data_IF_128351427168
#
_entry.id   IF_128351427168
#
_cell.length_a   1.000
_cell.length_b   1.000
_cell.length_c   1.000
_cell.angle_alpha   90.00
_cell.angle_beta   90.00
_cell.angle_gamma   90.00
#
_symmetry.space_group_name_H-M   'P 1'
#
loop_
_entity.id
_entity.type
_entity.pdbx_description
1 polymer ?
#
# COMPACT_ATOMS: atom_id res chain seq x y z
N UNK A 1 28.59 -9.81 20.08
CA UNK A 1 29.06 -9.27 18.94
C UNK A 1 28.21 -9.48 17.46
N UNK A 2 28.11 -9.16 16.45
CA UNK A 2 27.52 -9.61 15.41
C UNK A 2 28.30 -11.23 14.82
N UNK A 3 27.56 -11.97 14.86
CA UNK A 3 28.22 -13.28 14.09
C UNK A 3 27.88 -13.57 12.82
N UNK A 4 26.55 -13.19 12.30
CA UNK A 4 26.46 -13.28 11.01
C UNK A 4 26.91 -11.95 9.96
N UNK A 5 26.24 -12.24 8.62
CA UNK A 5 27.59 -11.86 7.63
C UNK A 5 25.72 -11.43 6.47
N UNK A 6 26.27 -10.34 6.01
CA UNK A 6 25.22 -8.97 5.04
C UNK A 6 25.15 -10.22 4.16
N UNK A 7 25.90 -11.11 3.85
CA UNK A 7 26.00 -12.23 2.75
C UNK A 7 24.69 -13.17 2.89
N UNK A 8 24.98 -13.70 4.10
CA UNK A 8 23.67 -14.64 4.78
C UNK A 8 22.39 -14.19 4.85
N UNK A 9 22.45 -13.01 5.63
CA UNK A 9 21.11 -12.27 5.01
C UNK A 9 20.53 -11.97 4.09
N UNK A 10 21.46 -11.76 2.63
CA UNK A 10 20.54 -11.40 1.21
C UNK A 10 20.50 -12.82 0.69
N UNK A 11 20.75 -13.79 1.06
CA UNK A 11 20.20 -15.06 0.93
C UNK A 11 19.43 -15.49 1.40
N UNK A 12 19.22 -15.38 2.69
CA UNK A 12 18.22 -15.76 3.30
C UNK A 12 16.66 -14.82 3.12
N UNK A 13 17.00 -13.55 2.51
CA UNK A 13 15.69 -13.07 1.83
C UNK A 13 15.68 -13.43 0.68
N UNK A 14 16.45 -13.65 -0.21
CA UNK A 14 16.09 -14.05 -1.46
C UNK A 14 15.71 -15.49 -1.83
N UNK A 15 16.01 -16.41 -0.14
CA UNK A 15 15.23 -17.89 -0.29
C UNK A 15 13.71 -17.33 0.01
N UNK A 16 13.36 -16.59 0.82
CA UNK A 16 12.42 -16.42 1.26
C UNK A 16 11.21 -16.32 0.04
N UNK A 17 11.32 -15.03 -0.91
CA UNK A 17 11.31 -14.46 -2.01
C UNK A 17 10.44 -15.27 -3.23
N UNK A 18 11.87 -16.07 -3.15
CA UNK A 18 11.35 -17.06 -4.29
C UNK A 18 10.84 -18.29 -3.92
N UNK A 19 11.07 -18.66 -2.38
CA UNK A 19 10.21 -19.91 -1.97
C UNK A 19 11.09 -21.28 -1.93
N UNK A 20 12.36 -21.68 -2.81
CA UNK A 20 13.11 -22.29 -3.06
C UNK A 20 14.78 -22.00 -3.19
N UNK A 21 15.64 -22.67 -2.87
CA UNK A 21 16.80 -22.48 -2.66
C UNK A 21 17.53 -22.14 -3.95
N UNK A 22 16.98 -23.32 -4.99
CA UNK A 22 17.57 -23.31 -6.41
C UNK A 22 17.06 -22.04 -7.51
N UNK A 23 15.65 -21.64 -7.01
CA UNK A 23 15.88 -20.17 -7.57
C UNK A 23 16.21 -18.83 -7.31
N UNK A 24 16.42 -19.02 -5.77
CA UNK A 24 17.26 -17.81 -5.39
C UNK A 24 18.79 -18.36 -5.49
N UNK A 25 19.55 -18.90 -5.51
CA UNK A 25 20.08 -19.22 -6.34
C UNK A 25 21.06 -18.40 -7.48
N UNK A 26 20.13 -18.93 -8.84
CA UNK A 26 20.21 -18.05 -9.64
C UNK A 26 19.98 -16.76 -9.79
N UNK A 27 19.32 -16.08 -8.75
CA UNK A 27 19.02 -14.87 -9.09
C UNK A 27 20.25 -14.23 -8.37
N UNK A 28 20.77 -14.85 -7.67
CA UNK A 28 21.85 -14.16 -6.97
C UNK A 28 23.23 -14.58 -7.55
N UNK A 29 23.16 -15.42 -8.65
CA UNK A 29 24.35 -15.97 -9.83
C UNK A 29 25.24 -16.94 -8.51
N UNK A 30 24.68 -17.52 -7.81
CA UNK A 30 25.61 -18.19 -7.09
C UNK A 30 25.00 -19.82 -6.92
N UNK A 31 26.08 -20.26 -6.39
CA UNK A 31 25.64 -22.19 -6.43
C UNK A 31 24.71 -22.37 -5.58
N UNK A 32 23.95 -23.40 -5.55
CA UNK A 32 22.62 -23.70 -4.75
C UNK A 32 23.60 -24.26 -3.57
N UNK A 33 24.45 -25.33 -3.49
CA UNK A 33 24.97 -25.72 -2.82
C UNK A 33 25.26 -24.53 -1.43
N UNK A 34 26.15 -23.52 -1.83
CA UNK A 34 26.96 -22.22 -1.16
C UNK A 34 25.78 -21.52 -0.54
N UNK A 35 24.09 -21.47 -0.83
CA UNK A 35 23.45 -20.45 -0.54
C UNK A 35 22.53 -21.64 0.71
N UNK A 36 22.59 -22.86 0.25
CA UNK A 36 21.86 -23.86 1.49
C UNK A 36 22.91 -24.07 2.40
N UNK A 37 24.13 -23.89 2.60
CA UNK A 37 25.42 -23.94 3.56
C UNK A 37 24.95 -22.82 4.34
N UNK A 38 25.15 -21.71 3.52
CA UNK A 38 24.98 -20.09 4.30
C UNK A 38 23.68 -19.83 4.92
N UNK A 39 22.43 -20.57 4.53
CA UNK A 39 21.51 -20.27 5.30
C UNK A 39 21.20 -21.12 6.51
N UNK A 40 21.57 -22.72 6.30
CA UNK A 40 22.15 -23.49 7.57
C UNK A 40 22.66 -22.92 8.97
N UNK A 41 23.94 -22.03 7.81
CA UNK A 41 24.95 -21.20 9.15
C UNK A 41 24.14 -20.31 9.79
N UNK A 42 23.34 -19.53 8.98
CA UNK A 42 22.49 -18.15 10.01
C UNK A 42 21.41 -18.97 11.04
N UNK A 43 20.78 -19.92 10.47
CA UNK A 43 19.95 -20.99 11.59
C UNK A 43 20.90 -21.73 12.87
N UNK A 44 21.90 -21.89 12.62
CA UNK A 44 22.87 -22.12 13.72
C UNK A 44 23.23 -21.21 14.45
N UNK A 45 23.71 -20.00 13.61
CA UNK A 45 23.92 -19.14 14.21
C UNK A 45 22.67 -17.88 15.88
N UNK A 46 21.31 -18.46 14.83
CA UNK A 46 20.52 -18.02 15.54
C UNK A 46 19.75 -19.12 16.56
N UNK A 47 20.19 -19.87 16.42
CA UNK A 47 19.80 -21.24 17.39
C UNK A 47 18.12 -21.44 16.65
N UNK A 48 17.50 -21.01 15.28
CA UNK A 48 16.37 -21.32 15.08
C UNK A 48 16.33 -21.76 13.46
N UNK A 49 14.98 -22.36 13.13
CA UNK A 49 15.35 -22.54 11.90
C UNK A 49 13.54 -21.50 11.24
N UNK A 50 14.31 -21.29 10.09
CA UNK A 50 13.77 -20.17 9.37
C UNK A 50 13.29 -20.33 8.36
N UNK A 51 13.28 -21.85 7.90
CA UNK A 51 12.75 -22.36 6.95
C UNK A 51 11.36 -23.71 7.69
N UNK A 52 10.41 -24.15 7.00
CA UNK A 52 10.33 -25.57 7.09
C UNK A 52 10.56 -26.33 5.74
N UNK A 53 10.84 -27.40 5.69
CA UNK A 53 10.60 -28.11 4.17
C UNK A 53 9.82 -28.94 4.01
N UNK A 54 9.06 -28.86 3.28
CA UNK A 54 8.22 -29.92 2.77
C UNK A 54 8.24 -30.33 1.79
N UNK A 55 8.46 -31.92 1.50
CA UNK A 55 8.56 -32.71 0.23
C UNK A 55 7.46 -32.36 -0.65
N UNK A 56 8.02 -31.75 -2.12
CA UNK A 56 6.97 -31.55 -3.03
C UNK A 56 6.69 -30.04 -2.95
N UNK A 57 6.78 -29.13 -2.16
CA UNK A 57 6.26 -28.09 -1.77
C UNK A 57 6.85 -26.36 -1.45
N UNK A 58 7.98 -26.96 -2.22
CA UNK A 58 9.50 -25.66 -1.60
C UNK A 58 9.66 -25.52 0.00
N UNK A 59 10.21 -23.75 -0.08
CA UNK A 59 10.72 -23.71 1.51
C UNK A 59 9.15 -22.91 2.07
N UNK A 60 8.66 -22.97 3.02
CA UNK A 60 7.97 -21.96 3.89
C UNK A 60 8.35 -21.12 5.00
N UNK A 61 8.35 -20.22 5.31
CA UNK A 61 9.04 -19.49 6.77
C UNK A 61 8.76 -20.06 7.75
N UNK A 62 8.77 -20.30 8.65
CA UNK A 62 8.77 -20.49 10.14
C UNK A 62 8.30 -19.07 10.65
N UNK A 63 7.80 -19.11 11.85
CA UNK A 63 7.17 -17.86 12.63
C UNK A 63 8.91 -16.96 12.94
N UNK A 64 9.78 -17.75 13.23
CA UNK A 64 10.97 -16.77 13.31
C UNK A 64 11.59 -16.42 12.74
N UNK A 65 11.39 -16.95 10.89
CA UNK A 65 11.51 -16.28 9.90
C UNK A 65 10.53 -15.14 9.51
N UNK A 66 9.58 -15.47 9.25
CA UNK A 66 8.69 -14.69 9.24
C UNK A 66 9.56 -13.09 9.93
N UNK A 67 9.49 -13.01 11.43
CA UNK A 67 9.66 -12.26 11.79
C UNK A 67 11.77 -11.51 11.30
N UNK A 68 12.10 -12.63 11.22
CA UNK A 68 13.47 -12.11 11.14
C UNK A 68 13.64 -11.39 9.18
N UNK A 69 12.26 -12.11 8.84
CA UNK A 69 12.96 -11.18 6.89
C UNK A 69 12.31 -9.59 7.07
N UNK A 70 11.65 -9.22 7.88
CA UNK A 70 10.78 -7.78 7.81
C UNK A 70 12.52 -6.94 8.35
N UNK A 71 13.01 -7.52 9.68
CA UNK A 71 14.16 -7.05 9.91
C UNK A 71 15.80 -6.84 9.18
N UNK A 72 15.52 -8.27 8.53
CA UNK A 72 16.35 -8.61 7.22
C UNK A 72 16.45 -7.60 6.33
N UNK A 73 15.70 -7.32 5.48
CA UNK A 73 15.06 -6.25 4.86
C UNK A 73 15.34 -4.93 5.03
N UNK A 74 15.09 -4.50 6.39
CA UNK A 74 15.25 -3.12 6.90
C UNK A 74 16.74 -3.03 6.67
N UNK A 75 17.89 -4.06 7.27
CA UNK A 75 19.25 -4.37 7.75
C UNK A 75 19.58 -4.08 5.92
N UNK A 76 19.40 -5.16 5.19
CA UNK A 76 19.93 -4.77 3.84
C UNK A 76 19.64 -3.41 2.98
N UNK A 77 18.00 -2.92 3.15
CA UNK A 77 17.62 -1.21 2.98
C UNK A 77 18.55 -0.28 3.33
N UNK A 78 19.36 -0.46 4.44
CA UNK A 78 20.09 0.10 5.60
C UNK A 78 21.43 0.29 4.68
N UNK A 79 22.29 -0.55 4.36
CA UNK A 79 23.16 -1.52 3.87
C UNK A 79 23.36 -0.73 2.50
N UNK A 80 22.53 -0.75 1.56
CA UNK A 80 22.08 -0.29 0.64
C UNK A 80 22.79 1.39 0.53
N UNK A 81 21.66 2.08 1.42
CA UNK A 81 21.74 3.36 1.39
C UNK A 81 22.83 3.82 1.73
N UNK A 82 23.82 3.45 3.01
CA UNK A 82 25.09 3.28 3.01
C UNK A 82 26.19 3.34 1.89
N UNK A 83 25.95 2.38 0.85
CA UNK A 83 26.86 2.76 -0.09
C UNK A 83 26.08 3.88 -1.58
N UNK A 84 25.12 4.25 -1.81
CA UNK A 84 24.62 5.32 -2.31
C UNK A 84 24.75 6.19 -1.65
N UNK A 85 24.91 6.16 -0.13
CA UNK A 85 25.08 8.15 0.32
C UNK A 85 26.71 8.73 0.07
N UNK A 86 27.30 7.62 -0.81
CA UNK A 86 29.20 8.15 -0.80
C UNK A 86 29.19 9.24 -1.74
N UNK A 87 27.94 9.09 -3.25
CA UNK A 87 28.19 9.63 -4.33
C UNK A 87 27.22 10.08 -4.69
N UNK A 88 26.74 11.11 -5.14
CA UNK A 88 25.83 12.10 -5.39
C UNK A 88 25.16 11.48 -7.02
N UNK A 89 24.31 10.80 -7.51
CA UNK A 89 24.35 10.86 -8.99
C UNK A 89 23.99 11.52 -10.03
N UNK A 90 25.43 11.39 -11.08
CA UNK A 90 25.00 12.67 -11.88
C UNK A 90 24.26 11.85 -13.13
N UNK A 91 22.72 11.99 -13.50
CA UNK A 91 21.73 11.19 -14.32
C UNK A 91 20.59 10.64 -13.83
N UNK A 92 20.17 10.05 -14.95
CA UNK A 92 19.17 9.09 -14.47
C UNK A 92 19.58 7.98 -13.86
N UNK A 93 18.73 7.70 -12.39
CA UNK A 93 19.24 6.94 -11.58
C UNK A 93 18.67 5.51 -11.50
N UNK A 94 19.10 4.50 -11.13
CA UNK A 94 19.16 3.26 -10.97
C UNK A 94 19.18 2.55 -10.11
N UNK A 95 18.16 1.49 -10.29
CA UNK A 95 18.40 0.17 -8.44
C UNK A 95 16.92 0.48 -8.37
N UNK A 96 16.94 -0.16 -7.31
CA UNK A 96 14.93 -1.20 -6.88
C UNK A 96 14.64 -0.05 -5.84
N UNK A 97 13.88 0.76 -5.77
CA UNK A 97 12.46 1.19 -4.95
C UNK A 97 11.35 0.52 -4.56
N UNK A 98 11.17 -0.33 -3.09
CA UNK A 98 9.46 -0.53 -3.37
C UNK A 98 8.55 0.26 -2.67
N UNK A 99 7.57 0.50 -3.43
CA UNK A 99 6.42 1.54 -3.22
C UNK A 99 5.52 0.80 -2.90
N UNK A 100 5.22 0.71 -1.17
CA UNK A 100 3.90 0.33 -0.81
C UNK A 100 2.63 1.46 -1.25
N UNK A 101 1.26 1.01 -1.47
CA UNK A 101 -0.15 1.34 -1.61
C UNK A 101 -1.65 1.02 -0.77
N UNK A 102 -2.26 1.69 -0.77
CA UNK A 102 -3.17 1.08 0.02
C UNK A 102 -4.13 0.66 -1.26
N UNK A 103 -4.66 -0.68 -1.63
CA UNK A 103 -5.19 -1.52 -2.40
C UNK A 103 -6.26 -0.48 -3.17
N UNK A 104 -6.91 0.39 -2.69
CA UNK A 104 -8.46 0.92 -2.96
C UNK A 104 -7.51 2.23 -4.08
N UNK A 105 -6.34 3.11 -3.53
CA UNK A 105 -5.59 3.94 -4.44
C UNK A 105 -4.78 3.75 -5.80
N UNK A 106 -4.35 2.15 -5.77
CA UNK A 106 -3.49 1.93 -6.70
C UNK A 106 -3.82 1.94 -7.58
N UNK A 107 -4.89 1.53 -8.25
CA UNK A 107 -5.29 1.42 -9.76
C UNK A 107 -5.34 2.64 -10.61
N UNK A 108 -5.73 4.11 -9.33
CA UNK A 108 -5.97 5.19 -9.64
C UNK A 108 -5.04 6.31 -9.66
N UNK A 109 -3.87 6.13 -8.99
CA UNK A 109 -2.54 6.65 -8.87
C UNK A 109 -2.06 6.50 -9.46
N UNK A 110 -1.57 5.22 -8.88
CA UNK A 110 0.40 4.60 -9.45
C UNK A 110 0.25 4.43 -10.68
N UNK A 111 -0.55 3.85 -11.62
CA UNK A 111 -0.08 4.06 -13.05
C UNK A 111 0.45 5.06 -13.69
N UNK A 112 -0.32 6.19 -13.15
CA UNK A 112 0.46 7.55 -14.25
C UNK A 112 1.33 8.25 -12.94
N UNK A 113 2.14 7.84 -12.04
CA UNK A 113 2.78 8.16 -11.64
C UNK A 113 4.24 7.25 -11.65
N UNK A 114 3.98 5.49 -11.91
CA UNK A 114 4.85 5.13 -12.50
C UNK A 114 5.38 5.31 -13.80
N UNK A 115 4.41 5.79 -14.59
CA UNK A 115 4.49 6.22 -16.20
C UNK A 115 5.73 7.50 -16.39
N UNK A 116 4.90 8.44 -15.17
CA UNK A 116 5.99 9.44 -15.16
C UNK A 116 7.86 9.46 -14.87
N UNK A 117 6.86 8.95 -13.86
CA UNK A 117 8.91 8.43 -13.25
C UNK A 117 9.54 7.45 -13.75
N UNK A 118 9.20 6.65 -14.41
CA UNK A 118 9.95 5.88 -15.13
C UNK A 118 10.53 6.51 -16.87
N UNK A 119 9.78 7.54 -17.10
CA UNK A 119 10.41 8.86 -18.01
C UNK A 119 11.87 9.40 -18.00
N UNK A 120 12.01 9.60 -16.67
CA UNK A 120 13.26 10.09 -15.93
C UNK A 120 13.92 9.36 -15.58
N UNK A 121 13.79 8.19 -14.98
CA UNK A 121 14.87 7.17 -14.44
C UNK A 121 14.06 5.75 -15.17
N UNK A 122 15.20 5.21 -16.45
CA UNK A 122 14.17 4.51 -17.18
C UNK A 122 14.61 3.42 -16.56
N UNK A 123 16.26 3.06 -16.38
CA UNK A 123 16.75 1.97 -15.14
C UNK A 123 16.53 1.44 -14.04
N UNK A 124 15.22 2.26 -13.75
CA UNK A 124 14.89 2.64 -12.32
C UNK A 124 13.84 1.19 -12.34
N UNK A 125 13.93 0.18 -11.32
CA UNK A 125 12.77 -1.04 -10.73
C UNK A 125 12.12 -0.32 -10.07
N UNK A 126 10.68 -0.07 -9.86
CA UNK A 126 9.82 0.05 -9.09
C UNK A 126 9.27 -0.89 -8.60
N UNK A 127 9.43 -1.84 -7.51
CA UNK A 127 8.53 -2.91 -7.04
C UNK A 127 7.24 -2.36 -6.21
N UNK A 128 6.12 -3.43 -6.65
CA UNK A 128 5.22 -2.66 -5.54
C UNK A 128 4.67 -3.65 -4.79
N UNK A 129 4.07 -3.08 -3.50
CA UNK A 129 3.37 -3.46 -2.70
C UNK A 129 2.13 -3.43 -2.34
N UNK A 130 0.83 -4.42 -2.68
CA UNK A 130 -0.56 -2.99 -2.28
C UNK A 130 -1.12 -3.80 -1.15
N UNK A 131 -1.70 -3.08 -0.31
CA UNK A 131 -2.34 -3.72 0.94
C UNK A 131 -3.63 -2.87 1.38
N UNK A 132 -3.77 -3.14 2.36
CA UNK A 132 -4.87 -2.06 3.89
C UNK A 132 -3.71 -1.33 4.42
N UNK A 133 -4.55 -0.67 5.13
CA UNK A 133 -3.75 0.24 6.08
C UNK A 133 -3.19 0.09 7.22
N UNK A 134 -2.87 -1.24 7.51
CA UNK A 134 -2.30 -1.80 8.38
C UNK A 134 -0.94 -2.21 8.09
N UNK A 135 -1.54 -3.37 6.91
CA UNK A 135 -0.40 -4.33 5.68
C UNK A 135 0.50 -2.95 5.16
N UNK A 136 -0.15 -1.69 4.79
CA UNK A 136 1.16 -0.49 4.16
C UNK A 136 2.11 -0.31 5.15
N UNK A 137 1.17 0.01 6.46
CA UNK A 137 2.49 0.98 7.74
C UNK A 137 3.14 -0.47 8.04
N UNK A 138 2.75 -1.80 7.89
CA UNK A 138 3.81 -2.45 8.68
C UNK A 138 4.83 -2.68 7.82
N UNK A 139 4.67 -2.37 6.26
CA UNK A 139 5.77 -2.64 5.11
C UNK A 139 6.52 -1.52 5.03
N UNK A 140 6.06 -0.07 5.85
CA UNK A 140 7.03 1.38 6.17
C UNK A 140 7.59 0.62 7.58
N UNK A 141 7.00 0.32 8.27
CA UNK A 141 7.48 0.38 10.14
C UNK A 141 8.90 -0.86 9.62
N UNK A 142 8.86 -2.15 8.84
CA UNK A 142 9.49 -3.31 8.27
C UNK A 142 10.06 -3.22 7.70
N UNK A 143 10.61 -1.84 7.01
CA UNK A 143 11.52 -1.44 5.76
C UNK A 143 11.37 -2.76 4.47
N UNK A 144 10.26 -2.88 4.42
CA UNK A 144 9.64 -3.65 3.01
C UNK A 144 9.74 -2.48 2.28
N UNK A 145 9.14 -1.73 2.55
CA UNK A 145 8.62 -0.44 1.56
C UNK A 145 9.43 1.07 2.26
N UNK A 146 9.93 1.66 0.97
CA UNK A 146 10.75 2.75 1.24
C UNK A 146 10.10 3.98 1.42
N UNK A 147 8.55 3.77 0.64
CA UNK A 147 7.78 5.33 0.69
C UNK A 147 6.49 4.13 0.04
N UNK A 148 5.21 4.59 0.76
CA UNK A 148 3.77 4.53 0.49
C UNK A 148 2.91 5.57 0.30
N UNK A 149 2.15 4.75 -0.50
CA UNK A 149 0.79 5.95 -1.15
C UNK A 149 -0.42 5.56 -0.36
N UNK A 150 -0.60 6.25 0.48
CA UNK A 150 -1.97 5.89 1.53
C UNK A 150 -2.75 7.13 1.54
N UNK A 151 -4.31 6.93 2.32
CA UNK A 151 -4.85 7.94 2.77
C UNK A 151 -4.10 8.44 4.18
N UNK A 152 -4.28 9.86 4.72
CA UNK A 152 -3.95 10.32 5.62
C UNK A 152 -4.41 9.98 6.66
N UNK A 153 -5.11 8.56 7.07
CA UNK A 153 -5.98 8.41 8.15
C UNK A 153 -5.25 7.23 9.16
N UNK A 154 -5.08 7.39 10.35
CA UNK A 154 -4.08 6.66 11.24
C UNK A 154 -3.18 6.31 11.06
N UNK A 155 -2.15 7.94 10.13
CA UNK A 155 -0.40 8.04 10.20
C UNK A 155 -0.16 8.42 11.64
N UNK A 156 0.57 8.04 12.73
CA UNK A 156 1.44 8.56 13.08
C UNK A 156 2.01 9.15 13.02
N UNK A 157 2.91 10.14 14.46
CA UNK A 157 3.69 10.80 14.32
C UNK A 157 5.18 11.00 13.89
N UNK A 158 5.68 9.56 13.76
CA UNK A 158 6.62 8.74 13.29
C UNK A 158 7.18 9.03 11.74
N UNK A 159 5.76 9.13 11.04
CA UNK A 159 5.91 9.32 9.71
C UNK A 159 6.14 10.63 9.15
N UNK A 160 6.89 10.58 8.54
CA UNK A 160 6.92 11.96 7.37
C UNK A 160 5.78 11.46 6.18
N UNK A 161 4.81 12.76 6.04
CA UNK A 161 3.94 12.91 4.64
C UNK A 161 4.25 13.76 4.19
N UNK A 162 3.89 13.70 2.27
CA UNK A 162 3.61 14.81 1.20
C UNK A 162 2.38 14.89 0.96
N UNK A 163 1.50 15.76 0.37
CA UNK A 163 -0.02 15.91 0.21
C UNK A 163 0.35 15.20 -0.99
N UNK A 164 -0.39 14.99 -1.62
CA UNK A 164 -0.28 14.40 -3.27
C UNK A 164 -1.51 14.80 -4.25
N UNK A 165 -2.64 14.68 -3.36
CA UNK A 165 -4.07 14.76 -4.02
C UNK A 165 -4.90 15.20 -2.59
N UNK A 166 -6.23 15.90 -2.33
CA UNK A 166 -7.27 16.34 -1.64
C UNK A 166 -8.85 15.74 -2.33
N UNK A 167 -9.23 14.55 -1.78
CA UNK A 167 -10.71 14.31 -2.56
C UNK A 167 -11.32 14.58 -1.61
N UNK A 168 -12.23 15.29 -1.88
CA UNK A 168 -13.74 15.39 -1.39
C UNK A 168 -14.66 14.43 -1.08
N UNK A 169 -15.24 14.21 -0.22
CA UNK A 169 -16.17 13.07 -0.25
C UNK A 169 -17.29 12.80 -1.15
N UNK A 170 -17.94 12.14 -1.23
CA UNK A 170 -19.14 12.39 -2.75
C UNK A 170 -20.29 11.00 -2.29
N UNK A 171 -21.20 10.83 -2.86
CA UNK A 171 -22.32 10.15 -2.37
C UNK A 171 -21.84 8.89 -3.74
N UNK A 172 -22.25 8.20 -3.30
CA UNK A 172 -22.13 6.86 -4.80
C UNK A 172 -23.39 6.43 -4.75
N UNK A 173 -24.60 6.20 -5.54
CA UNK A 173 -25.78 6.04 -5.60
C UNK A 173 -26.28 5.22 -6.81
N UNK A 174 -27.28 4.60 -6.67
CA UNK A 174 -28.18 3.70 -8.19
C UNK A 174 -28.40 4.33 -8.72
N UNK A 175 -27.75 4.67 -10.08
CA UNK A 175 -28.25 5.66 -11.39
C UNK A 175 -29.89 5.93 -11.60
N UNK A 176 -30.79 5.20 -11.09
CA UNK A 176 -32.01 5.04 -10.89
C UNK A 176 -32.88 5.60 -9.75
N UNK A 177 -32.00 5.99 -8.32
CA UNK A 177 -32.42 6.23 -7.04
C UNK A 177 -32.72 7.95 -7.41
N UNK A 178 -33.76 8.52 -6.59
CA UNK A 178 -34.14 9.77 -6.18
C UNK A 178 -33.15 10.78 -5.87
N UNK A 179 -32.16 10.48 -5.37
CA UNK A 179 -31.24 11.35 -5.01
C UNK A 179 -30.11 11.73 -6.09
N UNK A 180 -30.19 10.47 -6.82
CA UNK A 180 -29.31 10.50 -8.52
C UNK A 180 -29.81 11.80 -9.13
N UNK A 181 -31.39 12.34 -9.36
CA UNK A 181 -31.58 13.59 -9.66
C UNK A 181 -31.33 14.63 -9.10
N UNK A 182 -30.88 14.22 -8.16
CA UNK A 182 -30.27 16.11 -7.30
C UNK A 182 -28.94 16.59 -8.01
N UNK A 183 -28.90 17.78 -7.80
CA UNK A 183 -27.14 18.29 -8.07
C UNK A 183 -26.09 17.99 -6.82
N UNK A 184 -26.48 18.22 -5.38
CA UNK A 184 -25.78 17.33 -4.25
C UNK A 184 -26.75 16.85 -3.86
N UNK A 185 -26.41 15.97 -3.17
CA UNK A 185 -26.96 15.21 -1.89
C UNK A 185 -26.79 15.60 -0.13
N UNK A 186 -27.41 15.95 0.92
CA UNK A 186 -26.89 15.85 1.79
C UNK A 186 -27.18 14.83 3.22
N UNK A 187 -26.09 14.93 3.67
CA UNK A 187 -25.80 13.44 5.38
C UNK A 187 -27.34 13.50 5.53
N UNK A 188 -27.82 14.28 5.89
CA UNK A 188 -29.36 13.68 6.36
C UNK A 188 -29.93 13.30 5.85
N UNK A 189 -29.99 13.51 4.48
CA UNK A 189 -30.86 12.41 2.97
C UNK A 189 -30.24 11.05 3.22
N UNK A 190 -29.13 10.69 3.21
CA UNK A 190 -28.21 9.48 2.81
C UNK A 190 -28.50 8.59 4.46
N UNK A 191 -28.38 9.49 5.52
CA UNK A 191 -28.01 8.90 6.88
C UNK A 191 -29.77 8.29 6.84
N UNK A 192 -31.13 8.48 6.06
CA UNK A 192 -32.01 7.62 5.91
C UNK A 192 -32.39 6.69 4.49
N UNK A 193 -31.15 6.28 4.33
CA UNK A 193 -30.82 5.00 3.21
C UNK A 193 -29.98 3.90 3.83
N UNK A 194 -30.13 3.07 3.17
CA UNK A 194 -29.16 1.44 3.67
C UNK A 194 -27.68 1.90 3.32
N UNK A 195 -26.76 2.49 4.21
CA UNK A 195 -25.63 2.95 3.73
C UNK A 195 -24.62 1.57 3.85
N UNK A 196 -23.81 1.15 2.82
CA UNK A 196 -23.32 0.25 2.22
C UNK A 196 -21.59 0.75 2.94
N UNK A 197 -20.83 0.50 3.51
CA UNK A 197 -19.73 0.58 4.15
C UNK A 197 -18.58 -0.38 3.62
N UNK A 198 -16.91 0.22 3.81
CA UNK A 198 -16.23 -1.05 3.22
C UNK A 198 -15.68 -0.84 4.85
N UNK A 199 -15.14 -2.04 5.04
CA UNK A 199 -15.00 -3.20 6.07
C UNK A 199 -13.48 -2.72 6.54
N UNK A 200 -12.92 -1.61 6.94
CA UNK A 200 -11.86 -1.24 7.04
C UNK A 200 -11.34 0.19 8.45
N UNK A 201 -11.38 -0.44 9.32
CA UNK A 201 -11.35 0.22 10.69
C UNK A 201 -11.64 1.96 10.43
N UNK A 202 -10.58 1.93 9.76
CA UNK A 202 -9.66 3.75 9.71
C UNK A 202 -10.64 4.31 8.69
N UNK A 203 -11.49 3.64 7.31
CA UNK A 203 -12.46 4.24 6.44
C UNK A 203 -13.62 4.08 7.06
N UNK A 204 -14.47 3.25 7.93
CA UNK A 204 -15.47 3.00 8.83
C UNK A 204 -15.77 4.37 9.63
N UNK A 205 -14.43 4.34 10.34
CA UNK A 205 -14.55 5.84 11.43
C UNK A 205 -14.82 7.37 10.95
N UNK A 206 -13.92 6.98 9.95
CA UNK A 206 -13.59 8.04 8.94
C UNK A 206 -15.57 8.85 8.25
N UNK A 207 -15.64 7.50 7.78
CA UNK A 207 -16.97 7.98 6.99
C UNK A 207 -18.17 8.35 7.73
N UNK A 208 -18.52 7.43 8.88
CA UNK A 208 -19.08 7.51 10.02
C UNK A 208 -18.95 8.87 11.10
N UNK A 209 -17.45 9.36 11.30
CA UNK A 209 -17.60 10.50 12.22
C UNK A 209 -18.15 11.92 11.14
N UNK A 210 -18.17 11.58 9.73
CA UNK A 210 -18.65 13.06 9.11
C UNK A 210 -20.46 12.82 9.26
N UNK A 211 -21.34 11.74 9.25
CA UNK A 211 -22.56 11.73 9.95
C UNK A 211 -22.57 12.21 11.19
N UNK A 212 -22.05 11.66 12.21
CA UNK A 212 -21.97 12.03 13.50
C UNK A 212 -21.95 13.18 14.34
N UNK A 213 -20.38 13.75 13.13
CA UNK A 213 -20.09 15.56 13.26
C UNK A 213 -21.26 16.41 12.53
N UNK A 214 -22.28 16.19 11.92
CA UNK A 214 -23.50 16.57 11.86
C UNK A 214 -24.93 16.27 12.53
N UNK A 215 -24.78 15.59 13.77
CA UNK A 215 -25.80 15.08 14.57
C UNK A 215 -26.66 14.00 13.83
N UNK A 216 -26.37 13.24 12.79
CA UNK A 216 -26.55 12.10 11.95
C UNK A 216 -26.14 10.43 12.54
N UNK A 217 -27.07 9.59 12.26
CA UNK A 217 -26.85 8.34 12.83
C UNK A 217 -27.13 7.39 11.57
N UNK A 218 -26.25 7.06 10.71
CA UNK A 218 -26.95 6.34 9.59
C UNK A 218 -27.01 4.89 9.50
N UNK A 219 -27.90 4.08 9.07
CA UNK A 219 -28.19 2.80 9.28
C UNK A 219 -27.44 1.90 8.07
N UNK A 220 -26.12 1.17 9.21
CA UNK A 220 -25.24 0.62 7.73
C UNK A 220 -26.16 -0.86 7.24
N UNK A 221 -26.23 -0.79 6.45
CA UNK A 221 -26.89 -2.36 5.83
C UNK A 221 -26.27 -3.73 5.70
N UNK A 222 -24.60 -2.97 4.87
CA UNK A 222 -23.61 -3.98 4.18
C UNK A 222 -22.18 -3.52 5.04
N UNK A 223 -21.29 -4.68 4.89
CA UNK A 223 -20.06 -3.79 4.56
C UNK A 223 -19.70 -5.14 3.59
N UNK A 224 -18.22 -4.09 3.07
CA UNK A 224 -16.97 -4.95 1.72
C UNK A 224 -16.19 -4.91 2.16
N UNK A 225 -15.34 -5.83 1.78
CA UNK A 225 -14.04 -6.14 1.66
C UNK A 225 -13.11 -4.81 0.76
N UNK A 226 -13.48 -4.16 -0.54
CA UNK A 226 -13.39 -3.61 -1.50
C UNK A 226 -14.16 -2.21 -2.18
N UNK A 227 -13.54 -1.64 -2.11
CA UNK A 227 -14.10 -0.16 -3.35
C UNK A 227 -15.38 -0.73 -4.32
N UNK A 228 -14.37 -1.47 -5.30
CA UNK A 228 -15.52 -1.89 -6.41
C UNK A 228 -16.30 -2.56 -6.29
N UNK A 229 -16.41 -3.62 -4.77
CA UNK A 229 -17.30 -4.39 -4.48
C UNK A 229 -18.67 -3.61 -3.98
N UNK A 230 -18.33 -2.45 -3.28
CA UNK A 230 -18.85 -1.58 -2.42
C UNK A 230 -19.48 -0.62 -3.82
N UNK A 231 -18.80 -0.17 -5.01
CA UNK A 231 -20.15 0.19 -6.30
C UNK A 231 -20.59 -0.84 -6.67
N UNK A 232 -20.41 -2.18 -6.85
CA UNK A 232 -21.04 -3.09 -7.25
C UNK A 232 -22.63 -2.96 -7.23
N UNK A 233 -22.62 -3.14 -5.66
CA UNK A 233 -23.91 -3.49 -4.53
C UNK A 233 -24.41 -2.37 -5.24
N UNK A 234 -24.01 -0.99 -5.21
CA UNK A 234 -24.81 0.69 -5.27
C UNK A 234 -25.25 0.15 -6.62
N UNK A 235 -24.45 -0.17 -7.92
CA UNK A 235 -25.15 -0.13 -8.81
C UNK A 235 -26.20 -0.88 -8.88
N UNK A 236 -26.05 -2.22 -8.27
CA UNK A 236 -27.22 -2.81 -8.14
C UNK A 236 -28.38 -2.93 -7.29
N UNK A 237 -28.54 -1.05 -6.47
CA UNK A 237 -29.62 -0.98 -5.79
C UNK A 237 -29.44 -1.52 -4.03
N UNK A 238 -28.75 -2.43 -3.39
CA UNK A 238 -28.15 -2.49 -2.40
C UNK A 238 -28.50 -1.39 -1.60
N UNK A 239 -28.20 -0.01 -2.00
CA UNK A 239 -28.09 0.82 -0.90
C UNK A 239 -27.25 2.02 -1.32
N UNK A 240 -26.73 2.69 -0.81
CA UNK A 240 -25.93 3.93 -0.91
C UNK A 240 -24.84 4.06 0.00
N UNK A 241 -23.74 4.71 -1.04
CA UNK A 241 -22.52 4.80 0.42
C UNK A 241 -21.71 6.02 -0.20
N UNK A 242 -20.36 6.65 0.55
CA UNK A 242 -19.91 7.49 0.85
C UNK A 242 -18.63 7.23 0.34
N UNK A 243 -17.73 7.89 -0.77
CA UNK A 243 -16.51 7.54 -1.04
C UNK A 243 -15.67 8.74 -1.11
N UNK A 244 -14.54 8.75 -1.17
CA UNK A 244 -13.32 9.58 -1.68
C UNK A 244 -12.60 9.41 -3.21
N UNK A 245 -12.64 8.02 -3.32
CA UNK A 245 -11.94 7.81 -4.65
C UNK A 245 -12.63 7.79 -5.84
N UNK A 246 -12.23 8.73 -6.38
CA UNK A 246 -13.27 8.56 -7.85
C UNK A 246 -12.98 8.12 -9.22
N UNK A 247 -13.12 7.11 -10.02
CA UNK A 247 -12.59 6.21 -10.97
C UNK A 247 -13.18 7.52 -12.29
N UNK A 248 -12.77 7.58 -13.04
CA UNK A 248 -12.79 8.04 -14.48
C UNK A 248 -14.20 7.86 -14.82
N UNK A 249 -14.87 6.88 -14.48
CA UNK A 249 -16.45 6.01 -14.83
C UNK A 249 -16.84 5.72 -14.16
N UNK A 250 -18.52 6.30 -13.82
CA UNK A 250 -19.48 6.38 -13.58
C UNK A 250 -20.18 5.06 -13.57
N UNK A 251 -19.65 3.82 -13.91
CA UNK A 251 -19.88 2.25 -14.46
C UNK A 251 -19.02 1.72 -12.87
N UNK A 252 -19.64 0.47 -12.51
CA UNK A 252 -19.40 -0.97 -12.00
C UNK A 252 -18.21 -2.05 -12.70
N UNK A 253 -17.86 -2.47 -12.03
CA UNK A 253 -16.80 -3.65 -13.17
C UNK A 253 -17.63 -4.22 -14.35
N UNK A 254 -19.31 -4.55 -14.01
CA UNK A 254 -19.85 -5.28 -14.97
C UNK A 254 -20.92 -4.42 -15.91
N UNK A 255 -20.72 -3.18 -15.64
CA UNK A 255 -20.90 -1.65 -16.92
C UNK A 255 -22.19 -1.07 -16.05
N UNK A 256 -22.72 -1.75 -14.88
CA UNK A 256 -24.10 -0.91 -14.41
C UNK A 256 -23.55 0.71 -13.87
N UNK A 257 -24.43 0.74 -14.45
CA UNK A 257 -24.55 3.07 -14.14
C UNK A 257 -24.41 3.23 -13.01
N UNK A 258 -24.03 4.32 -12.14
CA UNK A 258 -23.56 4.57 -10.53
C UNK A 258 -23.74 6.05 -11.02
N UNK A 259 -24.57 6.60 -9.89
CA UNK A 259 -24.45 8.17 -9.97
C UNK A 259 -23.80 8.38 -8.68
N UNK A 260 -22.76 9.07 -8.77
CA UNK A 260 -21.65 10.11 -7.84
C UNK A 260 -22.01 11.73 -7.84
N UNK A 261 -22.91 12.00 -6.47
CA UNK A 261 -23.20 13.50 -6.38
C UNK A 261 -22.19 14.09 -5.05
N UNK A 262 -21.74 15.12 -5.25
CA UNK A 262 -20.99 15.87 -4.17
C UNK A 262 -22.50 15.92 -3.16
N UNK A 263 -21.65 15.99 -1.61
CA UNK A 263 -22.05 16.34 -0.53
C UNK A 263 -22.44 17.76 -0.37
N UNK A 264 -23.93 18.26 -0.05
CA UNK A 264 -24.29 19.42 0.03
C UNK A 264 -23.09 20.15 1.34
N UNK A 265 -23.06 19.43 2.25
CA UNK A 265 -22.48 19.68 3.56
C UNK A 265 -20.81 20.34 2.88
N UNK A 266 -19.96 21.42 3.86
CA UNK A 266 -19.29 21.66 3.72
C UNK A 266 -17.88 20.67 4.88
N UNK A 267 -17.45 19.54 3.95
CA UNK A 267 -16.60 18.50 4.42
C UNK A 267 -15.13 18.49 3.74
N UNK A 268 -14.14 18.40 5.29
CA UNK A 268 -12.93 18.72 4.32
C UNK A 268 -12.31 17.08 3.74
N UNK A 269 -11.87 17.33 2.87
CA UNK A 269 -11.40 16.58 1.82
C UNK A 269 -10.78 15.44 2.67
N UNK A 270 -10.74 14.08 1.97
CA UNK A 270 -9.49 13.08 2.49
C UNK A 270 -8.29 13.68 1.81
N UNK A 271 -7.28 13.51 2.53
CA UNK A 271 -5.79 13.77 1.53
C UNK A 271 -4.96 12.36 1.43
N UNK A 272 -4.41 12.54 -0.10
CA UNK A 272 -3.49 11.10 -0.41
C UNK A 272 -2.14 11.43 0.28
N UNK A 273 -1.48 10.75 0.78
CA UNK A 273 -0.23 11.15 1.19
C UNK A 273 0.87 10.19 0.71
N UNK A 274 2.12 10.50 0.16
CA UNK A 274 3.06 9.94 0.06
C UNK A 274 3.66 9.58 1.57
N UNK A 275 3.96 8.62 1.94
CA UNK A 275 4.41 8.42 3.04
C UNK A 275 6.00 8.12 3.56
N UNK A 276 6.31 8.09 4.60
CA UNK A 276 8.12 7.46 4.50
C UNK A 276 8.34 7.55 6.37
N UNK A 277 8.78 6.71 6.78
CA UNK A 277 9.15 6.47 8.13
C UNK A 277 10.33 7.96 8.40
N UNK A 278 10.11 8.45 9.79
CA UNK A 278 10.80 9.90 9.83
C UNK A 278 12.23 9.37 9.85
N UNK A 279 11.96 8.32 10.85
CA UNK A 279 13.84 7.18 11.04
C UNK A 279 14.39 7.33 9.73
N UNK A 280 13.76 7.10 8.80
CA UNK A 280 14.26 6.16 7.52
C UNK A 280 15.25 7.48 6.93
N UNK A 281 16.50 6.75 6.75
CA UNK A 281 17.36 7.95 5.73
C UNK A 281 16.80 7.32 3.85
N UNK A 282 16.22 8.68 3.17
CA UNK A 282 16.08 7.92 1.86
C UNK A 282 17.12 7.41 1.00
N UNK A 283 16.86 6.52 0.31
CA UNK A 283 17.60 6.41 -0.88
C UNK A 283 17.60 7.57 -1.96
N UNK A 284 18.54 7.47 -2.65
CA UNK A 284 19.04 8.80 -4.19
C UNK A 284 17.31 8.40 -4.92
N UNK A 285 16.94 7.13 -5.34
CA UNK A 285 15.39 6.77 -5.69
C UNK A 285 14.25 7.15 -5.52
N UNK A 286 14.16 7.04 -3.60
CA UNK A 286 12.82 7.16 -3.00
C UNK A 286 13.29 9.27 -2.67
N UNK A 287 14.07 9.72 -2.84
CA UNK A 287 14.10 10.90 -2.73
C UNK A 287 13.73 12.04 -3.81
N UNK A 288 14.20 11.08 -5.13
CA UNK A 288 13.67 11.40 -6.51
C UNK A 288 12.69 10.86 -6.74
N UNK A 289 11.82 10.27 -6.06
CA UNK A 289 10.71 9.92 -5.93
C UNK A 289 9.43 10.65 -5.42
N UNK A 290 9.80 11.49 -4.11
CA UNK A 290 9.20 12.17 -3.63
C UNK A 290 9.46 13.40 -4.16
N UNK A 291 10.58 14.05 -5.00
CA UNK A 291 10.72 15.55 -5.56
C UNK A 291 9.54 15.16 -6.52
N UNK A 292 9.57 14.04 -7.80
CA UNK A 292 8.60 13.76 -8.45
C UNK A 292 7.47 13.96 -8.24
N UNK A 293 6.61 13.19 -7.64
CA UNK A 293 5.19 13.37 -6.81
C UNK A 293 4.63 14.29 -6.15
N UNK A 294 5.43 15.40 -5.73
CA UNK A 294 5.00 16.38 -5.15
C UNK A 294 4.96 17.91 -6.60
N UNK A 295 4.74 17.33 -7.58
CA UNK A 295 5.03 18.03 -8.89
C UNK A 295 3.79 17.84 -9.63
N UNK A 296 3.12 16.57 -9.21
CA UNK A 296 2.40 16.22 -10.16
C UNK A 296 1.16 16.63 -9.32
#
# INVERSE_FOLDING_TARGET
MIQFTFRQIDYFVATAEHGNVSAAARARHVAQPAMSMAIGQLETLLGEKLFHRRAGHGLTLTPAGRILLDQARALLSLATQMSSAAIPPAGPLKGRLTLGCFKDLAPYILPRLLAGFRKLHPDAIVDLFEGDFTAVRESLVGGRSELAVTYELGIEADIKRWVLAELPPYALLPATHPLARRRSVSLAALAKEKLILEDMAQSREYFMSLFWAHGHQPRVSQYTQTFEMQRGLVAHGAGVALSCTRPAGDRSYDGVAIACRPITEKLAPQRVVLAQLDAARQSPLAAAFVAFAREK
#
